data_IF_037422694784
#
_entry.id   IF_037422694784
#
_cell.length_a   1.000
_cell.length_b   1.000
_cell.length_c   1.000
_cell.angle_alpha   90.00
_cell.angle_beta   90.00
_cell.angle_gamma   90.00
#
_symmetry.space_group_name_H-M   'P 1'
#
loop_
_entity.id
_entity.type
_entity.pdbx_description
1 polymer ?
#
# COMPACT_ATOMS: atom_id res chain seq x y z
N UNK A 1 8.61 -53.55 20.84
CA UNK A 1 7.56 -53.56 21.05
C UNK A 1 6.87 -53.62 22.96
N UNK A 2 6.90 -52.57 23.12
CA UNK A 2 6.00 -52.42 25.02
C UNK A 2 5.23 -51.01 24.94
N UNK A 3 3.95 -51.72 24.67
CA UNK A 3 2.46 -50.97 24.92
C UNK A 3 2.50 -50.23 26.51
N UNK A 4 2.67 -49.10 27.04
CA UNK A 4 1.79 -48.52 28.27
C UNK A 4 0.67 -48.01 27.56
N UNK A 5 -0.51 -48.59 28.43
CA UNK A 5 -1.85 -47.72 28.30
C UNK A 5 -2.36 -46.25 28.84
N UNK A 6 -3.13 -44.95 28.26
CA UNK A 6 -3.57 -44.19 29.24
C UNK A 6 -3.97 -43.97 30.01
N UNK A 7 -4.23 -42.97 30.69
CA UNK A 7 -5.38 -42.21 31.55
C UNK A 7 -6.40 -41.83 30.49
N UNK A 8 -7.66 -41.95 30.31
CA UNK A 8 -8.90 -41.07 30.14
C UNK A 8 -9.31 -40.14 30.43
N UNK A 9 -9.50 -38.98 30.12
CA UNK A 9 -10.75 -38.30 30.93
C UNK A 9 -11.63 -38.14 29.95
N UNK A 10 -12.64 -37.93 30.58
CA UNK A 10 -14.21 -37.69 30.47
C UNK A 10 -14.80 -36.78 30.70
N UNK A 11 -15.01 -36.37 30.26
CA UNK A 11 -16.13 -34.73 30.69
C UNK A 11 -17.71 -34.64 29.85
N UNK A 12 -18.77 -34.92 30.94
CA UNK A 12 -20.15 -35.05 30.54
C UNK A 12 -20.93 -34.31 30.04
N UNK A 13 -21.54 -34.20 29.45
CA UNK A 13 -22.37 -33.58 28.74
C UNK A 13 -23.86 -33.57 30.21
N UNK A 14 -24.36 -32.14 30.31
CA UNK A 14 -25.36 -31.71 30.85
C UNK A 14 -26.78 -30.91 30.01
N UNK A 15 -27.29 -31.86 29.81
CA UNK A 15 -29.12 -31.61 29.14
C UNK A 15 -29.84 -31.02 30.74
N UNK A 16 -30.46 -30.08 30.18
CA UNK A 16 -31.47 -29.64 31.26
C UNK A 16 -32.96 -29.25 30.18
N UNK A 17 -33.90 -30.03 30.22
CA UNK A 17 -35.49 -30.00 30.19
C UNK A 17 -35.94 -30.28 31.33
N UNK A 18 -37.10 -29.60 31.75
CA UNK A 18 -38.05 -28.46 31.38
C UNK A 18 -38.85 -28.32 32.75
N UNK A 19 -39.60 -27.27 32.89
CA UNK A 19 -40.47 -27.05 33.43
C UNK A 19 -42.13 -25.90 33.36
N UNK A 20 -42.83 -26.23 32.92
CA UNK A 20 -43.91 -25.83 32.55
C UNK A 20 -44.71 -25.49 33.76
N UNK A 21 -45.62 -24.17 33.05
CA UNK A 21 -47.30 -23.47 34.08
C UNK A 21 -48.38 -22.79 32.65
N UNK A 22 -48.73 -23.72 32.37
CA UNK A 22 -50.09 -22.88 31.98
C UNK A 22 -50.79 -22.02 32.71
N UNK A 23 -51.57 -20.77 31.84
CA UNK A 23 -52.17 -20.62 30.48
C UNK A 23 -53.28 -19.28 30.95
N UNK A 24 -53.40 -18.58 29.80
CA UNK A 24 -54.79 -17.99 29.58
C UNK A 24 -55.24 -17.29 28.25
N UNK A 25 -56.01 -17.71 27.62
CA UNK A 25 -55.83 -17.02 26.18
C UNK A 25 -56.86 -15.91 26.09
N UNK A 26 -56.52 -14.72 25.23
CA UNK A 26 -57.52 -13.94 25.14
C UNK A 26 -56.52 -13.84 23.30
N UNK A 27 -57.70 -13.71 22.44
CA UNK A 27 -57.97 -13.78 20.77
C UNK A 27 -56.86 -12.21 20.51
N UNK A 28 -56.51 -12.70 19.03
CA UNK A 28 -55.52 -11.61 18.74
C UNK A 28 -56.33 -9.97 17.79
N UNK A 29 -55.16 -9.04 18.44
CA UNK A 29 -55.10 -7.72 18.10
C UNK A 29 -53.82 -7.40 17.42
N UNK A 30 -53.73 -7.51 16.36
CA UNK A 30 -52.63 -7.16 15.17
C UNK A 30 -52.22 -5.30 15.09
N UNK A 31 -51.50 -5.10 15.73
CA UNK A 31 -50.45 -3.52 15.62
C UNK A 31 -49.47 -3.69 15.16
N UNK A 32 -49.29 -2.88 13.82
CA UNK A 32 -48.43 -2.56 12.47
C UNK A 32 -46.95 -2.51 13.52
N UNK A 33 -46.57 -3.89 13.13
CA UNK A 33 -44.92 -3.67 13.02
C UNK A 33 -44.30 -2.16 12.19
N UNK A 34 -44.27 -1.39 13.45
CA UNK A 34 -43.44 -0.23 13.20
C UNK A 34 -41.95 -0.68 13.10
N UNK A 35 -41.68 -1.21 11.63
CA UNK A 35 -40.24 -0.91 11.41
C UNK A 35 -39.86 0.33 10.89
N UNK A 36 -38.84 0.39 12.59
CA UNK A 36 -38.46 1.34 12.71
C UNK A 36 -37.30 0.36 11.80
N UNK A 37 -36.78 0.26 10.55
CA UNK A 37 -35.57 0.12 10.17
C UNK A 37 -34.66 1.16 10.69
N UNK A 38 -33.51 0.93 11.77
CA UNK A 38 -32.71 1.46 11.71
C UNK A 38 -31.86 1.91 10.72
N UNK A 39 -31.62 2.25 9.74
CA UNK A 39 -30.88 2.51 8.60
C UNK A 39 -29.85 2.86 9.66
N UNK A 40 -28.51 2.55 9.71
CA UNK A 40 -27.34 2.95 10.22
C UNK A 40 -27.09 3.81 8.39
N UNK A 41 -26.95 4.78 9.11
CA UNK A 41 -26.73 5.97 7.78
C UNK A 41 -25.64 5.22 6.80
N UNK A 42 -25.46 5.36 5.95
CA UNK A 42 -24.42 4.86 5.94
C UNK A 42 -23.30 5.96 5.45
N UNK A 43 -22.17 5.26 6.76
CA UNK A 43 -21.12 6.59 6.92
C UNK A 43 -20.62 7.19 5.59
N UNK A 44 -20.46 8.37 5.60
CA UNK A 44 -19.89 8.95 4.47
C UNK A 44 -18.86 7.94 4.24
N UNK A 45 -18.53 8.10 3.02
CA UNK A 45 -17.09 7.09 2.24
C UNK A 45 -16.19 7.81 2.61
N UNK A 46 -16.01 9.09 2.91
CA UNK A 46 -15.10 10.55 2.41
C UNK A 46 -14.58 10.59 4.20
N UNK A 47 -15.08 9.95 5.08
CA UNK A 47 -14.49 10.04 6.27
C UNK A 47 -14.67 8.15 7.09
N UNK A 48 -14.71 8.00 6.08
CA UNK A 48 -14.83 5.91 6.44
C UNK A 48 -13.34 5.61 6.77
N UNK A 49 -12.75 4.94 7.29
CA UNK A 49 -11.72 4.29 7.61
C UNK A 49 -11.50 3.26 5.97
N UNK A 50 -9.99 3.66 5.68
CA UNK A 50 -9.59 2.63 4.50
C UNK A 50 -9.78 1.38 4.64
N UNK A 51 -10.69 0.26 4.45
CA UNK A 51 -10.24 -0.67 4.72
C UNK A 51 -10.43 -1.68 3.29
N UNK A 52 -9.64 -2.44 3.22
CA UNK A 52 -9.63 -3.52 2.20
C UNK A 52 -8.61 -2.99 1.29
N UNK A 53 -9.16 -3.39 -0.14
CA UNK A 53 -8.03 -3.04 -1.15
C UNK A 53 -7.79 -1.58 -1.75
N UNK A 54 -7.07 -0.60 -1.61
CA UNK A 54 -7.13 0.25 -1.63
C UNK A 54 -6.09 0.79 -3.11
N UNK A 55 -6.67 1.64 -3.53
CA UNK A 55 -6.59 2.15 -5.04
C UNK A 55 -5.87 3.24 -5.14
N UNK A 56 -4.53 4.17 -5.69
CA UNK A 56 -4.99 5.44 -6.00
C UNK A 56 -5.00 5.53 -7.74
N UNK A 57 -5.75 6.43 -7.87
CA UNK A 57 -6.09 7.10 -9.38
C UNK A 57 -5.36 8.87 -9.26
N UNK A 58 -5.11 9.29 -10.39
CA UNK A 58 -4.40 10.29 -10.69
C UNK A 58 -4.56 11.29 -11.80
N UNK A 59 -5.76 12.35 -11.52
CA UNK A 59 -6.27 13.07 -12.78
C UNK A 59 -5.31 14.33 -12.88
N UNK A 60 -4.86 14.18 -14.11
CA UNK A 60 -3.96 15.60 -13.93
C UNK A 60 -4.73 16.68 -14.91
N UNK A 61 -5.42 18.07 -14.46
CA UNK A 61 -6.01 19.20 -14.78
C UNK A 61 -5.28 20.23 -15.45
N UNK A 62 -5.04 21.13 -15.73
CA UNK A 62 -4.52 22.12 -16.35
C UNK A 62 -4.43 22.71 -15.10
N UNK A 63 -5.19 23.14 -14.09
CA UNK A 63 -5.00 24.01 -13.10
C UNK A 63 -4.58 23.48 -11.24
N UNK A 64 -4.44 21.54 -11.84
CA UNK A 64 -4.59 21.11 -10.43
C UNK A 64 -4.40 19.83 -10.57
N UNK A 65 -3.47 18.63 -9.66
CA UNK A 65 -3.55 17.19 -9.92
C UNK A 65 -4.63 16.72 -8.64
N UNK A 66 -5.25 15.90 -8.99
CA UNK A 66 -5.74 15.20 -8.23
C UNK A 66 -5.45 13.70 -7.93
N UNK A 67 -5.59 13.43 -7.28
CA UNK A 67 -5.33 12.15 -5.88
C UNK A 67 -6.43 12.01 -5.77
N UNK A 68 -7.23 10.34 -6.31
CA UNK A 68 -8.21 10.00 -5.30
C UNK A 68 -7.60 8.27 -4.78
N UNK A 69 -8.03 8.40 -3.81
CA UNK A 69 -7.95 6.51 -3.38
C UNK A 69 -9.31 6.26 -3.09
N UNK A 70 -9.18 5.14 -3.19
CA UNK A 70 -10.82 4.32 -3.05
C UNK A 70 -9.94 2.97 -2.70
N UNK A 71 -10.79 3.01 -1.23
CA UNK A 71 -10.67 1.39 -0.81
C UNK A 71 -12.40 0.88 -1.09
N UNK A 72 -11.37 -0.76 -1.40
CA UNK A 72 -12.64 -1.43 -1.88
C UNK A 72 -13.18 -2.86 -1.18
N UNK A 73 -13.98 -3.22 -0.54
CA UNK A 73 -14.14 -4.07 -0.06
C UNK A 73 -13.76 -5.55 -1.22
N UNK A 74 -12.97 -6.60 -0.95
CA UNK A 74 -12.21 -7.43 -1.07
C UNK A 74 -13.07 -8.55 -1.24
N UNK A 75 -14.25 -9.17 -1.07
CA UNK A 75 -15.28 -9.86 -1.07
C UNK A 75 -15.89 -9.45 -2.28
N UNK A 76 -16.56 -8.27 -1.48
CA UNK A 76 -17.50 -7.82 -2.53
C UNK A 76 -17.46 -6.56 -4.12
N UNK A 77 -16.39 -6.12 -4.21
CA UNK A 77 -15.79 -4.57 -4.73
C UNK A 77 -16.09 -3.69 -4.46
N UNK A 78 -17.30 -3.86 -3.99
CA UNK A 78 -17.84 -2.01 -3.28
C UNK A 78 -16.82 -1.46 -2.75
N UNK A 79 -17.16 0.44 -2.86
CA UNK A 79 -16.38 1.01 -2.26
C UNK A 79 -16.76 1.19 -0.70
N UNK A 80 -15.65 1.03 -0.34
CA UNK A 80 -15.79 1.02 1.70
C UNK A 80 -15.40 2.58 2.19
N UNK A 81 -14.80 3.44 1.36
CA UNK A 81 -13.80 4.73 1.73
C UNK A 81 -13.07 4.96 0.19
N UNK A 82 -13.10 6.83 0.64
CA UNK A 82 -12.65 7.43 -0.56
C UNK A 82 -12.02 8.37 0.08
N UNK A 83 -10.81 8.77 -0.47
CA UNK A 83 -10.48 9.87 -0.12
C UNK A 83 -9.58 10.93 -1.55
N UNK A 84 -9.73 11.93 -1.41
CA UNK A 84 -9.37 12.93 -2.72
C UNK A 84 -8.30 13.72 -1.69
N UNK A 85 -7.40 14.30 -3.00
CA UNK A 85 -5.97 15.09 -2.41
C UNK A 85 -5.98 16.04 -3.61
N UNK A 86 -5.64 17.39 -3.39
CA UNK A 86 -5.80 18.44 -4.75
C UNK A 86 -4.68 18.78 -4.11
N UNK A 87 -3.78 19.23 -4.93
CA UNK A 87 -1.88 19.41 -5.39
C UNK A 87 -2.55 20.57 -6.02
N UNK A 88 -1.41 21.53 -6.07
CA UNK A 88 -1.43 22.94 -7.34
C UNK A 88 -0.66 22.02 -8.68
N UNK A 89 -0.88 22.30 -9.78
CA UNK A 89 -0.55 22.10 -11.01
C UNK A 89 1.03 21.83 -11.05
N UNK A 90 2.01 22.70 -10.22
CA UNK A 90 3.02 22.55 -10.10
C UNK A 90 3.57 21.45 -9.44
N UNK A 91 2.93 20.95 -8.92
CA UNK A 91 3.46 19.61 -7.73
C UNK A 91 2.79 18.24 -8.32
N UNK A 92 3.53 16.84 -8.39
CA UNK A 92 2.44 16.13 -8.86
C UNK A 92 2.86 14.74 -7.56
N UNK A 93 2.18 14.28 -7.24
CA UNK A 93 2.25 13.16 -6.33
C UNK A 93 2.91 11.78 -7.40
N UNK A 94 3.41 11.75 -8.79
CA UNK A 94 3.81 10.72 -9.32
C UNK A 94 5.08 11.47 -10.19
N UNK A 95 6.34 11.15 -9.53
CA UNK A 95 7.56 10.92 -10.55
C UNK A 95 8.18 9.86 -10.27
N UNK A 96 8.56 9.54 -11.54
CA UNK A 96 9.22 8.47 -11.71
C UNK A 96 10.66 7.72 -11.01
N UNK A 97 10.86 8.75 -10.16
CA UNK A 97 12.22 8.38 -9.04
C UNK A 97 12.07 8.95 -7.79
N UNK A 98 11.43 9.88 -7.49
CA UNK A 98 11.09 10.72 -6.26
C UNK A 98 10.39 10.15 -5.23
N UNK A 99 9.02 9.73 -5.90
CA UNK A 99 8.03 9.13 -5.15
C UNK A 99 7.27 7.95 -5.89
N UNK A 100 7.86 6.88 -5.61
CA UNK A 100 6.59 5.61 -5.94
C UNK A 100 5.98 5.63 -5.74
N UNK A 101 4.51 5.15 -6.25
CA UNK A 101 3.59 6.04 -5.45
C UNK A 101 2.82 5.10 -4.43
N UNK A 102 3.08 3.95 -3.82
CA UNK A 102 3.21 3.10 -2.77
C UNK A 102 3.93 3.73 -1.64
N UNK A 103 4.78 4.52 -1.34
CA UNK A 103 5.99 5.24 -0.37
C UNK A 103 5.51 6.39 -0.17
N UNK A 104 4.23 7.38 -0.98
CA UNK A 104 3.91 8.82 -1.09
C UNK A 104 2.72 9.07 -0.21
N UNK A 105 1.86 7.74 0.32
CA UNK A 105 1.14 8.33 1.03
C UNK A 105 1.36 7.99 2.24
N UNK A 106 1.06 8.26 3.39
CA UNK A 106 0.93 8.18 5.02
C UNK A 106 0.44 6.59 5.03
N UNK A 107 0.77 6.01 6.35
CA UNK A 107 0.27 4.79 6.63
C UNK A 107 -1.26 4.44 7.29
N UNK A 108 -1.82 5.42 7.26
CA UNK A 108 -3.58 6.03 7.16
C UNK A 108 -3.81 6.68 6.48
N UNK A 109 -3.62 6.86 5.24
CA UNK A 109 -3.81 7.45 3.80
C UNK A 109 -4.59 8.61 4.12
N UNK A 110 -4.08 9.63 4.92
CA UNK A 110 -4.81 10.92 5.62
C UNK A 110 -3.88 11.94 4.76
N UNK A 111 -2.79 11.61 4.31
CA UNK A 111 -1.45 12.50 3.67
C UNK A 111 -1.26 11.71 2.51
N UNK A 112 -0.48 12.46 1.51
CA UNK A 112 -0.29 12.40 0.41
C UNK A 112 1.59 13.40 -0.12
N UNK A 113 2.60 12.94 -0.18
CA UNK A 113 3.49 14.11 -0.97
C UNK A 113 3.35 14.05 -2.19
N UNK A 114 3.63 15.43 -2.34
CA UNK A 114 3.81 16.18 -3.79
C UNK A 114 4.97 16.95 -4.13
N UNK A 115 5.36 16.27 -5.48
CA UNK A 115 6.76 17.21 -5.25
C UNK A 115 6.81 17.93 -6.26
N UNK A 116 7.22 19.25 -6.42
CA UNK A 116 7.80 20.12 -7.79
C UNK A 116 8.97 19.72 -8.31
N UNK A 117 8.96 19.40 -9.60
CA UNK A 117 10.23 19.47 -10.42
C UNK A 117 10.50 20.04 -11.71
N UNK A 118 9.53 21.28 -11.71
CA UNK A 118 9.47 22.25 -13.01
C UNK A 118 11.00 22.76 -12.47
N UNK A 119 11.64 23.31 -11.78
CA UNK A 119 12.44 24.18 -11.61
C UNK A 119 14.24 23.81 -10.87
N UNK A 120 14.21 22.33 -11.50
CA UNK A 120 15.33 22.19 -11.19
C UNK A 120 16.43 21.93 -9.80
N UNK A 121 15.60 22.76 -8.85
CA UNK A 121 15.49 22.44 -7.27
C UNK A 121 14.30 21.61 -7.12
N UNK A 122 13.91 20.68 -6.61
CA UNK A 122 12.67 19.41 -6.13
C UNK A 122 12.59 20.00 -5.16
N UNK A 123 11.18 19.81 -4.92
CA UNK A 123 10.48 20.98 -3.58
C UNK A 123 9.30 19.95 -3.47
N UNK A 124 9.36 19.35 -2.02
CA UNK A 124 8.26 18.09 -1.11
C UNK A 124 7.72 18.90 -0.56
N UNK A 125 6.01 18.50 -0.32
CA UNK A 125 4.97 19.31 0.33
C UNK A 125 4.50 17.99 0.71
N UNK A 126 3.20 18.35 1.65
CA UNK A 126 2.67 17.37 1.71
C UNK A 126 1.00 17.52 1.51
N UNK A 127 0.31 17.47 1.15
CA UNK A 127 -1.38 17.20 1.13
C UNK A 127 -2.13 16.44 1.44
N UNK A 128 -2.87 16.69 2.41
CA UNK A 128 -3.60 15.87 3.52
C UNK A 128 -5.52 16.15 3.21
N UNK A 129 -5.87 15.11 3.19
CA UNK A 129 -7.65 14.95 2.51
C UNK A 129 -8.19 15.68 3.27
N UNK A 130 -7.97 16.63 4.41
CA UNK A 130 -8.92 17.96 4.83
C UNK A 130 -8.74 18.99 3.98
N UNK A 131 -7.75 19.10 2.85
CA UNK A 131 -7.24 20.50 1.88
C UNK A 131 -5.99 20.96 1.92
N UNK A 132 -5.88 20.65 3.46
CA UNK A 132 -4.34 21.27 3.63
C UNK A 132 -3.03 21.15 3.03
N UNK A 133 -2.37 22.04 2.38
CA UNK A 133 -1.15 21.69 1.56
C UNK A 133 0.03 22.60 2.28
N UNK A 134 0.92 21.77 2.42
CA UNK A 134 2.23 22.59 3.60
C UNK A 134 3.61 22.06 2.81
N UNK A 135 4.47 23.14 2.67
CA UNK A 135 5.66 23.35 1.81
C UNK A 135 6.84 22.81 2.65
N UNK A 136 7.20 21.50 2.82
CA UNK A 136 8.38 21.16 3.82
C UNK A 136 9.68 21.93 3.76
N UNK A 137 10.04 22.26 2.43
CA UNK A 137 11.09 22.80 2.12
C UNK A 137 11.58 24.38 2.78
N UNK A 138 10.09 24.78 3.02
CA UNK A 138 10.59 26.08 4.07
C UNK A 138 10.88 25.60 5.36
N UNK A 139 10.94 24.46 6.22
CA UNK A 139 11.07 24.00 7.88
C UNK A 139 12.69 23.78 7.42
N UNK A 140 13.20 23.30 6.37
CA UNK A 140 14.37 22.59 6.39
C UNK A 140 15.47 23.93 6.84
N UNK A 141 16.29 23.68 7.58
CA UNK A 141 17.12 24.80 8.04
C UNK A 141 18.68 24.35 6.52
N UNK A 142 18.98 25.58 6.25
CA UNK A 142 19.86 25.97 5.62
C UNK A 142 21.28 26.57 6.31
N UNK A 143 22.16 25.64 6.23
CA UNK A 143 23.46 26.39 6.69
C UNK A 143 24.17 27.26 6.42
N UNK A 144 24.26 28.51 7.39
CA UNK A 144 24.58 29.25 6.77
C UNK A 144 25.86 29.12 5.51
N UNK A 145 25.71 30.13 4.62
CA UNK A 145 27.27 29.90 3.72
C UNK A 145 26.97 29.10 2.00
N UNK A 146 25.36 28.44 2.96
CA UNK A 146 25.40 27.42 1.86
C UNK A 146 23.75 27.65 0.94
N UNK A 147 23.80 27.13 0.25
CA UNK A 147 22.46 27.09 -0.84
C UNK A 147 21.56 25.84 -0.79
N UNK A 148 20.34 25.25 -0.38
CA UNK A 148 19.46 24.91 -0.36
C UNK A 148 19.55 24.37 -2.15
N UNK A 149 19.91 22.40 -2.67
CA UNK A 149 19.69 22.80 -3.83
C UNK A 149 18.89 21.66 -4.45
N UNK A 150 17.98 20.70 -3.64
CA UNK A 150 17.46 19.55 -4.04
C UNK A 150 16.72 18.77 -2.70
N UNK A 151 15.52 18.85 -2.83
CA UNK A 151 14.71 17.51 -1.80
C UNK A 151 14.27 16.93 -2.83
N UNK A 152 15.11 15.45 -2.97
CA UNK A 152 14.94 14.77 -4.47
C UNK A 152 14.39 13.59 -3.86
N UNK A 153 13.80 13.31 -2.50
CA UNK A 153 13.48 11.87 -2.28
C UNK A 153 12.94 12.17 -1.08
N UNK A 154 11.32 11.94 -1.00
CA UNK A 154 10.76 11.80 0.36
C UNK A 154 9.90 10.68 0.53
N UNK A 155 9.52 10.07 1.73
CA UNK A 155 9.14 9.29 2.15
C UNK A 155 7.93 9.06 3.71
N UNK A 156 6.77 8.25 3.64
CA UNK A 156 6.89 8.24 5.24
C UNK A 156 7.05 7.11 5.42
N UNK A 157 7.25 7.61 6.81
CA UNK A 157 7.96 6.63 7.69
C UNK A 157 6.38 5.50 8.02
N UNK A 158 6.83 4.57 8.69
CA UNK A 158 5.86 3.02 8.94
C UNK A 158 4.79 3.78 10.76
N UNK A 159 5.50 4.95 11.62
CA UNK A 159 4.82 5.80 12.47
C UNK A 159 4.11 6.76 11.57
N UNK A 160 4.17 7.17 10.77
CA UNK A 160 3.53 8.70 9.97
C UNK A 160 4.56 9.62 9.91
N UNK A 161 5.68 9.48 10.37
CA UNK A 161 6.72 10.97 10.19
C UNK A 161 7.07 10.90 8.81
N UNK A 162 7.39 12.07 8.44
CA UNK A 162 7.94 12.19 6.63
C UNK A 162 9.84 12.64 7.16
N UNK A 163 10.04 11.53 6.10
CA UNK A 163 11.62 11.68 5.88
C UNK A 163 11.85 12.19 4.70
N UNK A 164 12.75 13.41 4.61
CA UNK A 164 13.17 14.27 2.98
C UNK A 164 14.36 14.05 3.38
N UNK A 165 15.21 13.26 2.02
CA UNK A 165 16.41 13.70 1.83
C UNK A 165 16.63 15.32 0.90
N UNK A 166 17.45 16.20 1.84
CA UNK A 166 17.96 17.24 1.34
C UNK A 166 19.70 17.41 0.75
N UNK A 167 19.98 18.05 -0.19
CA UNK A 167 21.09 18.80 -0.49
C UNK A 167 21.47 19.99 -0.23
N UNK A 168 22.53 20.36 0.64
CA UNK A 168 22.69 21.35 0.34
C UNK A 168 24.53 21.67 -0.44
N UNK A 169 24.65 22.96 -0.87
CA UNK A 169 25.78 23.35 -1.62
C UNK A 169 26.43 24.52 -0.81
N UNK A 170 27.38 24.29 -0.05
CA UNK A 170 28.69 25.02 0.52
C UNK A 170 28.62 26.20 -0.60
N UNK A 171 29.03 27.27 -0.40
CA UNK A 171 29.95 28.19 -1.90
C UNK A 171 31.30 27.83 -2.13
N UNK A 172 31.86 27.01 -1.49
CA UNK A 172 33.10 26.38 -1.53
C UNK A 172 33.54 25.28 -1.34
N UNK A 173 32.26 24.20 -1.13
CA UNK A 173 31.89 23.04 -0.99
C UNK A 173 31.31 21.81 -2.15
N UNK A 174 31.70 20.43 -1.93
CA UNK A 174 31.29 19.82 -2.40
C UNK A 174 29.15 19.34 -1.72
N UNK A 175 28.89 19.24 -2.63
CA UNK A 175 27.27 18.79 -2.12
C UNK A 175 27.05 17.78 -0.73
N UNK A 176 26.55 18.55 0.79
CA UNK A 176 25.78 18.40 1.61
C UNK A 176 24.84 17.55 1.42
N UNK A 177 24.64 16.16 1.91
CA UNK A 177 23.12 15.22 2.18
C UNK A 177 23.24 15.61 2.90
N UNK A 178 21.76 15.57 3.62
CA UNK A 178 20.79 15.69 5.28
C UNK A 178 19.83 14.68 5.30
N UNK A 179 19.48 13.84 5.81
CA UNK A 179 18.26 13.14 5.79
C UNK A 179 17.56 13.76 7.00
N UNK A 180 16.60 14.09 6.92
CA UNK A 180 15.94 14.94 7.58
C UNK A 180 14.30 14.10 8.55
N UNK A 181 14.10 14.15 9.22
CA UNK A 181 12.34 13.64 9.77
C UNK A 181 11.50 14.44 10.32
N UNK A 182 10.66 14.82 9.88
CA UNK A 182 9.60 15.63 10.50
C UNK A 182 8.48 14.49 11.48
N UNK A 183 7.82 14.79 12.63
CA UNK A 183 7.28 13.88 12.94
C UNK A 183 5.97 14.13 13.02
N UNK A 184 5.59 15.60 12.26
CA UNK A 184 4.27 16.16 11.51
C UNK A 184 4.82 17.27 10.57
N UNK A 185 3.92 17.59 9.35
CA UNK A 185 3.89 18.68 8.10
C UNK A 185 4.08 19.78 9.06
N UNK A 186 3.81 20.25 10.27
CA UNK A 186 3.90 21.13 11.09
C UNK A 186 4.70 21.51 11.87
N UNK A 187 5.41 20.44 12.05
CA UNK A 187 7.34 20.36 12.96
C UNK A 187 8.47 20.79 12.27
N UNK A 188 9.54 21.24 13.14
CA UNK A 188 10.44 21.29 13.17
C UNK A 188 11.34 20.18 12.63
N UNK A 189 12.18 19.85 11.45
CA UNK A 189 12.78 18.54 10.99
C UNK A 189 13.78 18.29 12.22
N UNK A 190 14.19 17.15 12.12
CA UNK A 190 15.24 16.90 13.00
C UNK A 190 16.63 15.94 11.91
N UNK A 191 17.77 16.06 11.80
CA UNK A 191 18.42 15.35 11.42
C UNK A 191 18.67 14.28 11.54
N UNK A 192 18.60 12.86 10.80
CA UNK A 192 18.77 11.57 11.06
C UNK A 192 20.13 10.97 10.57
N UNK A 193 20.82 9.99 11.43
CA UNK A 193 22.19 9.64 11.47
C UNK A 193 21.93 8.96 10.18
N UNK A 194 22.92 8.36 9.05
CA UNK A 194 22.26 7.38 8.46
C UNK A 194 24.12 6.95 7.91
N UNK A 195 23.96 5.44 7.25
CA UNK A 195 24.65 5.07 7.56
C UNK A 195 25.56 4.56 5.81
N UNK A 196 24.71 5.26 4.62
CA UNK A 196 25.05 6.23 3.32
C UNK A 196 25.25 7.86 3.34
N UNK A 197 25.64 7.71 2.38
CA UNK A 197 25.70 9.06 1.63
C UNK A 197 24.21 9.37 0.92
N UNK A 198 23.55 10.40 1.44
CA UNK A 198 22.46 11.37 0.92
C UNK A 198 22.61 12.18 -0.27
N UNK A 199 22.10 11.70 -1.72
CA UNK A 199 22.47 12.20 -2.75
C UNK A 199 20.97 12.48 -3.30
N UNK A 200 21.16 13.75 -4.83
CA UNK A 200 19.70 13.33 -5.30
C UNK A 200 19.36 11.95 -6.63
N UNK A 201 20.94 11.00 -6.45
CA UNK A 201 20.75 9.73 -6.98
C UNK A 201 20.92 8.79 -6.51
N UNK A 202 20.46 8.75 -5.16
CA UNK A 202 20.38 7.95 -4.21
C UNK A 202 18.94 7.97 -3.41
N UNK A 203 18.13 7.03 -4.11
CA UNK A 203 16.84 6.20 -3.16
C UNK A 203 17.07 5.42 -1.92
N UNK A 204 15.95 5.88 -0.53
CA UNK A 204 16.11 4.97 0.64
C UNK A 204 14.79 4.41 0.95
N UNK A 205 14.63 3.66 1.85
CA UNK A 205 13.44 2.89 2.37
C UNK A 205 13.49 3.44 4.02
N UNK A 206 12.65 3.65 4.82
CA UNK A 206 12.38 3.24 6.05
C UNK A 206 11.87 1.78 6.45
N UNK A 207 12.69 1.75 7.11
CA UNK A 207 12.47 0.09 7.80
C UNK A 207 10.85 0.36 8.90
N UNK A 208 10.49 -0.96 9.43
CA UNK A 208 9.45 -0.73 10.23
C UNK A 208 9.95 -0.24 11.43
N UNK A 209 11.11 -0.43 12.07
CA UNK A 209 11.88 0.07 13.06
C UNK A 209 12.10 1.39 12.77
N UNK A 210 11.65 2.29 12.61
CA UNK A 210 12.24 4.10 11.82
C UNK A 210 13.78 3.41 11.05
N UNK A 211 14.62 2.77 11.03
CA UNK A 211 16.04 2.89 10.34
C UNK A 211 16.15 2.94 8.87
N UNK A 212 16.61 4.55 8.17
CA UNK A 212 16.42 4.39 7.22
C UNK A 212 17.86 3.52 6.54
N UNK A 213 17.78 3.43 5.13
CA UNK A 213 18.49 2.17 4.25
C UNK A 213 19.14 2.93 2.74
N UNK A 214 19.79 3.02 2.48
CA UNK A 214 19.98 3.39 1.06
C UNK A 214 19.27 2.34 0.51
N UNK A 215 18.61 2.06 -0.74
CA UNK A 215 18.14 1.22 -2.16
C UNK A 215 18.67 1.50 -3.62
N UNK A 216 19.07 0.48 -4.03
CA UNK A 216 19.23 0.41 -5.54
C UNK A 216 18.19 0.76 -6.22
N UNK A 217 18.26 1.06 -7.16
CA UNK A 217 16.54 1.15 -8.41
C UNK A 217 17.33 -0.56 -8.34
N UNK A 218 15.49 -0.99 -8.92
CA UNK A 218 15.27 -2.22 -7.97
C UNK A 218 15.73 -3.04 -7.03
N UNK A 219 14.66 -2.31 -5.68
CA UNK A 219 14.75 -2.65 -4.56
C UNK A 219 13.87 -4.08 -4.03
N UNK A 220 14.30 -4.86 -2.69
CA UNK A 220 14.26 -5.62 -2.22
C UNK A 220 12.57 -5.53 -1.79
N UNK A 221 11.80 -6.10 -1.93
CA UNK A 221 10.92 -6.79 -1.18
C UNK A 221 11.07 -6.86 0.62
N UNK A 222 10.13 -6.61 0.95
CA UNK A 222 10.56 -7.66 2.26
C UNK A 222 9.28 -7.44 3.30
N UNK A 223 9.02 -8.45 3.85
CA UNK A 223 8.05 -8.60 5.09
C UNK A 223 8.60 -8.26 6.55
N UNK A 224 7.01 -8.29 7.26
CA UNK A 224 7.47 -7.38 8.52
C UNK A 224 8.78 -7.92 10.02
N UNK A 225 8.72 -9.18 8.99
CA UNK A 225 10.00 -10.47 9.69
C UNK A 225 11.58 -10.42 8.83
N UNK A 226 11.53 -9.19 7.90
CA UNK A 226 12.75 -9.24 7.61
C UNK A 226 13.44 -10.27 6.29
N UNK A 227 12.07 -11.21 6.25
CA UNK A 227 12.13 -11.97 5.07
C UNK A 227 12.30 -11.14 3.45
N UNK A 228 13.47 -11.21 2.63
CA UNK A 228 12.89 -10.68 1.34
C UNK A 228 13.65 -11.23 0.38
N UNK A 229 13.23 -10.69 -1.11
CA UNK A 229 13.60 -11.02 -1.96
C UNK A 229 14.41 -9.96 -2.80
N UNK A 230 15.38 -10.23 -3.80
CA UNK A 230 15.27 -9.05 -5.21
C UNK A 230 14.11 -9.44 -5.97
N UNK A 231 13.79 -8.25 -6.69
CA UNK A 231 13.17 -8.51 -7.68
C UNK A 231 11.55 -8.59 -7.60
N UNK A 232 11.18 -9.35 -6.13
CA UNK A 232 9.65 -9.27 -5.85
C UNK A 232 9.19 -8.04 -5.93
N UNK A 233 7.54 -8.03 -6.08
CA UNK A 233 6.62 -6.97 -5.88
C UNK A 233 6.09 -6.96 -4.78
N UNK A 234 6.36 -8.12 -4.29
CA UNK A 234 5.37 -8.20 -2.82
C UNK A 234 6.13 -9.54 -2.07
N UNK A 235 6.22 -9.75 -0.57
CA UNK A 235 6.28 -10.42 0.20
C UNK A 235 5.29 -11.24 0.87
N UNK A 236 5.13 -12.64 1.17
CA UNK A 236 3.58 -13.04 1.98
C UNK A 236 4.06 -12.85 3.22
N UNK A 237 3.32 -12.59 4.42
CA UNK A 237 3.85 -13.31 5.58
C UNK A 237 4.44 -14.57 6.21
N UNK A 238 4.23 -15.56 5.52
CA UNK A 238 5.20 -16.43 5.47
C UNK A 238 6.28 -16.65 4.49
N UNK A 239 6.92 -15.61 4.04
CA UNK A 239 8.27 -15.19 3.56
C UNK A 239 8.03 -15.43 2.20
N UNK A 240 7.06 -15.78 1.16
CA UNK A 240 6.84 -15.97 -0.25
C UNK A 240 6.90 -14.85 -0.95
N UNK A 241 7.80 -14.90 -1.82
CA UNK A 241 8.45 -13.35 -2.82
C UNK A 241 7.14 -14.06 -3.59
N UNK A 242 6.50 -12.85 -4.59
CA UNK A 242 5.63 -12.45 -5.19
C UNK A 242 6.25 -11.98 -6.91
N UNK A 243 6.08 -12.22 -7.98
CA UNK A 243 6.22 -11.25 -8.76
C UNK A 243 5.69 -11.47 -10.31
N UNK A 244 5.71 -10.14 -10.84
CA UNK A 244 4.99 -10.82 -12.15
C UNK A 244 5.35 -10.87 -13.32
N UNK A 245 5.27 -11.33 -14.37
CA UNK A 245 5.71 -10.93 -15.90
C UNK A 245 5.25 -11.10 -16.80
N UNK A 246 4.21 -10.38 -17.83
CA UNK A 246 3.03 -11.01 -18.63
C UNK A 246 1.75 -11.01 -17.93
N UNK A 247 1.88 -12.63 -17.80
CA UNK A 247 0.68 -13.03 -17.63
C UNK A 247 0.68 -14.02 -16.89
N UNK A 248 1.56 -14.14 -16.38
CA UNK A 248 1.88 -14.74 -14.91
C UNK A 248 2.91 -14.26 -13.67
N UNK A 249 2.31 -15.06 -12.54
CA UNK A 249 2.80 -14.86 -11.32
C UNK A 249 3.56 -15.65 -10.93
N UNK A 250 4.65 -15.12 -10.56
CA UNK A 250 5.79 -15.96 -10.07
C UNK A 250 6.19 -15.66 -8.39
N UNK A 251 6.32 -17.18 -8.11
CA UNK A 251 6.18 -17.13 -6.15
C UNK A 251 7.74 -18.05 -6.14
N UNK A 252 8.56 -17.44 -5.13
CA UNK A 252 10.01 -18.38 -4.42
C UNK A 252 10.11 -17.80 -2.94
N UNK A 253 10.42 -18.40 -2.52
CA UNK A 253 11.05 -18.70 -0.81
C UNK A 253 11.73 -17.81 -0.65
N UNK A 254 11.32 -16.57 -0.11
CA UNK A 254 12.17 -15.25 0.19
C UNK A 254 13.61 -15.59 1.79
N UNK A 255 14.42 -15.13 1.78
CA UNK A 255 15.63 -15.21 2.27
C UNK A 255 15.83 -13.79 4.09
N UNK A 256 15.99 -14.12 4.80
CA UNK A 256 16.26 -13.25 5.92
C UNK A 256 16.88 -12.52 5.15
N UNK A 257 16.66 -11.17 5.18
CA UNK A 257 17.93 -10.00 4.57
C UNK A 257 19.15 -9.89 5.18
N UNK A 258 19.23 -10.44 6.45
CA UNK A 258 20.91 -10.80 7.39
C UNK A 258 21.54 -12.01 6.76
N UNK A 259 21.04 -12.65 5.72
CA UNK A 259 21.18 -14.02 5.26
C UNK A 259 21.69 -13.85 3.84
N UNK A 260 21.27 -12.79 3.01
CA UNK A 260 21.56 -12.38 1.77
C UNK A 260 22.83 -11.98 1.18
N UNK A 261 23.15 -12.80 0.22
CA UNK A 261 24.93 -12.41 -0.43
C UNK A 261 24.46 -11.68 -1.56
N UNK A 262 25.04 -11.25 -2.27
CA UNK A 262 25.36 -10.47 -3.90
C UNK A 262 24.80 -11.99 -4.99
N UNK A 263 24.92 -12.85 -4.96
CA UNK A 263 23.96 -13.88 -5.77
C UNK A 263 22.76 -13.77 -5.49
N UNK A 264 21.92 -13.60 -4.70
CA UNK A 264 20.53 -13.52 -4.27
C UNK A 264 19.84 -12.37 -5.09
N UNK A 265 20.57 -11.16 -5.44
CA UNK A 265 20.39 -9.96 -6.37
C UNK A 265 20.24 -10.62 -7.65
N UNK A 266 20.12 -11.55 -8.35
CA UNK A 266 19.94 -12.09 -9.36
C UNK A 266 18.81 -12.18 -9.99
N UNK A 267 17.74 -11.32 -10.96
CA UNK A 267 16.87 -11.70 -11.58
C UNK A 267 16.42 -12.59 -12.11
N UNK A 268 16.31 -13.81 -11.39
CA UNK A 268 16.29 -15.12 -12.61
C UNK A 268 15.14 -15.13 -12.68
N UNK A 269 13.78 -14.53 -13.04
CA UNK A 269 12.68 -15.07 -12.69
C UNK A 269 12.05 -16.51 -13.24
N UNK A 270 13.08 -17.00 -14.02
CA UNK A 270 13.32 -18.30 -14.83
C UNK A 270 13.33 -19.17 -13.50
N UNK A 271 13.89 -19.17 -12.55
CA UNK A 271 14.12 -20.14 -11.77
C UNK A 271 13.13 -20.18 -10.51
N UNK A 272 11.92 -19.20 -10.84
CA UNK A 272 10.96 -19.13 -9.70
C UNK A 272 9.54 -19.93 -10.30
N UNK A 273 8.70 -20.25 -9.48
CA UNK A 273 7.70 -21.58 -9.52
C UNK A 273 5.93 -20.11 -10.02
N UNK A 274 6.16 -20.74 -11.40
CA UNK A 274 4.99 -20.05 -11.83
C UNK A 274 3.90 -20.31 -11.22
N UNK A 275 3.03 -19.42 -10.62
CA UNK A 275 1.67 -19.92 -10.16
C UNK A 275 0.54 -19.33 -11.18
N UNK A 276 -0.16 -20.71 -11.47
CA UNK A 276 -1.10 -20.60 -12.38
C UNK A 276 -2.43 -19.94 -12.28
N UNK A 277 -3.06 -19.13 -12.73
CA UNK A 277 -4.20 -18.23 -12.39
C UNK A 277 -5.43 -18.74 -13.50
N UNK A 278 -6.11 -19.37 -13.21
CA UNK A 278 -7.02 -19.66 -14.42
C UNK A 278 -8.01 -18.31 -14.25
N UNK A 279 -8.13 -18.40 -15.16
CA UNK A 279 -9.33 -17.21 -15.67
C UNK A 279 -8.46 -15.64 -16.25
N UNK A 280 -6.98 -15.62 -16.29
CA UNK A 280 -6.40 -14.48 -16.79
C UNK A 280 -6.19 -14.81 -18.04
N UNK A 281 -6.82 -14.82 -19.20
CA UNK A 281 -6.29 -14.66 -20.27
C UNK A 281 -4.80 -14.68 -20.79
N UNK A 282 -4.16 -15.09 -20.99
CA UNK A 282 -2.24 -14.90 -20.74
C UNK A 282 -2.03 -14.29 -22.48
N UNK A 283 -3.22 -12.82 -22.93
CA UNK A 283 -2.62 -12.32 -23.63
C UNK A 283 -2.11 -10.47 -23.15
N UNK A 284 -2.77 -10.87 -21.87
CA UNK A 284 -2.52 -9.24 -21.36
C UNK A 284 -1.99 -8.94 -19.91
N UNK A 285 -0.80 -7.72 -20.42
CA UNK A 285 -0.07 -7.08 -19.37
C UNK A 285 -0.79 -7.29 -18.06
N UNK A 286 0.15 -7.64 -16.88
CA UNK A 286 -0.58 -7.54 -15.02
C UNK A 286 0.45 -5.98 -15.18
N UNK A 287 -0.52 -5.40 -14.78
CA UNK A 287 0.75 -3.77 -14.28
C UNK A 287 0.84 -4.76 -12.95
N UNK A 288 2.25 -3.84 -12.88
CA UNK A 288 3.09 -3.88 -11.97
C UNK A 288 2.99 -3.41 -10.43
N UNK A 289 1.62 -4.15 -9.75
CA UNK A 289 1.09 -2.82 -8.39
C UNK A 289 0.39 -4.60 -7.87
N UNK A 290 1.12 -5.53 -8.04
CA UNK A 290 0.61 -6.66 -6.79
C UNK A 290 0.78 -6.12 -5.40
N UNK A 291 -0.43 -6.42 -4.85
CA UNK A 291 -0.29 -6.41 -3.43
C UNK A 291 -0.79 -7.71 -2.73
N UNK A 292 -0.94 -7.75 -1.49
CA UNK A 292 -1.00 -9.48 -0.49
C UNK A 292 -1.84 -8.99 0.23
N UNK A 293 -2.87 -9.44 0.58
CA UNK A 293 -3.63 -9.38 1.92
C UNK A 293 -2.91 -9.61 3.10
N UNK A 294 -3.12 -8.83 4.36
CA UNK A 294 -2.27 -9.34 5.18
C UNK A 294 -2.15 -10.69 5.94
N UNK A 295 -3.25 -11.49 6.15
CA UNK A 295 -3.22 -12.70 6.03
C UNK A 295 -1.95 -14.08 4.79
N UNK A 296 -1.59 -13.07 4.40
CA UNK A 296 -0.97 -13.96 3.05
C UNK A 296 -1.81 -14.80 2.26
N UNK A 297 -3.30 -14.97 2.60
CA UNK A 297 -3.71 -15.76 1.71
C UNK A 297 -4.28 -15.24 0.16
N UNK A 298 -4.26 -14.38 -0.35
CA UNK A 298 -4.63 -13.73 -1.19
C UNK A 298 -4.36 -12.42 -1.93
N UNK A 299 -3.90 -12.08 -3.48
CA UNK A 299 -3.20 -10.89 -4.18
C UNK A 299 -4.47 -10.17 -4.67
N UNK A 300 -4.38 -9.21 -5.12
CA UNK A 300 -5.15 -7.98 -5.41
C UNK A 300 -3.94 -7.67 -6.89
N UNK A 301 -4.87 -7.40 -8.05
CA UNK A 301 -3.85 -7.52 -9.21
C UNK A 301 -4.76 -6.72 -9.93
N UNK A 302 -4.57 -5.62 -10.87
CA UNK A 302 -5.02 -5.08 -11.96
C UNK A 302 -3.81 -5.55 -13.34
N UNK A 303 -5.21 -5.85 -13.90
CA UNK A 303 -4.92 -6.42 -15.41
C UNK A 303 -6.33 -6.48 -16.21
N UNK A 304 -6.04 -6.14 -17.69
CA UNK A 304 -6.98 -5.46 -18.95
C UNK A 304 -8.24 -6.87 -18.61
N UNK A 305 -9.36 -6.63 -19.42
CA UNK A 305 -10.17 -7.09 -19.60
C UNK A 305 -10.70 -7.52 -20.77
N UNK A 306 -10.95 -8.45 -21.22
CA UNK A 306 -11.12 -9.76 -22.52
C UNK A 306 -12.37 -9.09 -23.01
N UNK A 307 -11.73 -8.09 -23.83
CA UNK A 307 -12.42 -8.31 -25.10
C UNK A 307 -12.96 -7.35 -26.72
N UNK A 308 -12.40 -6.11 -26.07
CA UNK A 308 -12.20 -5.71 -27.81
C UNK A 308 -10.79 -4.86 -27.63
N UNK A 309 -9.73 -5.25 -28.98
CA UNK A 309 -8.69 -4.95 -29.63
C UNK A 309 -8.12 -3.54 -29.40
N UNK A 310 -9.95 -2.63 -29.08
CA UNK A 310 -9.52 -1.42 -28.26
C UNK A 310 -9.94 -0.47 -26.95
N UNK A 311 -10.39 -1.92 -26.37
CA UNK A 311 -10.52 -1.28 -24.80
C UNK A 311 -9.48 -1.63 -23.88
N UNK A 312 -8.64 -0.50 -23.20
CA UNK A 312 -7.67 -0.22 -22.56
C UNK A 312 -8.40 -0.56 -20.94
N UNK A 313 -9.59 -0.92 -21.19
CA UNK A 313 -9.63 -0.76 -19.55
C UNK A 313 -9.24 -2.16 -18.30
N UNK A 314 -8.46 -1.58 -17.37
CA UNK A 314 -8.02 -2.54 -16.35
C UNK A 314 -9.48 -3.11 -15.48
N UNK A 315 -9.25 -4.28 -14.86
CA UNK A 315 -9.80 -4.72 -13.53
C UNK A 315 -9.13 -5.25 -12.13
N UNK A 316 -9.91 -5.01 -11.65
CA UNK A 316 -9.59 -5.34 -10.23
C UNK A 316 -10.22 -6.75 -10.22
N UNK A 317 -8.70 -7.52 -10.05
CA UNK A 317 -8.59 -9.24 -9.22
C UNK A 317 -8.32 -9.43 -7.91
N UNK A 318 -8.76 -10.16 -7.29
CA UNK A 318 -8.46 -10.83 -5.84
C UNK A 318 -8.43 -12.30 -6.65
N UNK A 319 -6.91 -12.97 -6.45
CA UNK A 319 -6.70 -14.45 -6.49
C UNK A 319 -5.83 -14.69 -5.24
N UNK A 320 -6.20 -15.89 -5.39
CA UNK A 320 -5.46 -16.77 -4.04
C UNK A 320 -3.99 -16.44 -4.07
N UNK A 321 -3.11 -16.64 -3.29
CA UNK A 321 -1.70 -16.97 -3.54
C UNK A 321 -1.18 -18.07 -3.73
N UNK A 322 -2.12 -18.95 -3.28
CA UNK A 322 -1.84 -20.48 -3.18
C UNK A 322 -1.86 -20.54 -5.23
N UNK A 323 -2.40 -20.25 -5.62
CA UNK A 323 -3.41 -20.07 -6.94
C UNK A 323 -4.60 -20.57 -6.87
N UNK A 324 -5.67 -21.05 -7.64
CA UNK A 324 -6.99 -20.94 -8.12
C UNK A 324 -7.84 -20.09 -8.83
N UNK A 325 -8.78 -20.50 -8.50
CA UNK A 325 -9.77 -19.02 -9.58
C UNK A 325 -9.91 -17.45 -8.89
N UNK A 326 -9.32 -16.83 -9.73
CA UNK A 326 -9.76 -15.29 -9.30
C UNK A 326 -10.67 -15.04 -9.43
N UNK A 327 -11.56 -14.05 -8.44
CA UNK A 327 -12.36 -13.58 -8.95
C UNK A 327 -12.25 -11.86 -9.56
N UNK A 328 -13.24 -11.69 -10.28
CA UNK A 328 -13.05 -9.88 -10.70
C UNK A 328 -13.89 -9.73 -9.66
N UNK A 329 -13.84 -7.86 -9.49
CA UNK A 329 -13.71 -7.36 -8.55
C UNK A 329 -14.56 -6.31 -9.80
N UNK A 330 -15.91 -6.59 -10.54
CA UNK A 330 -16.11 -5.73 -11.38
C UNK A 330 -16.41 -4.19 -11.65
N UNK A 331 -16.41 -3.34 -10.32
CA UNK A 331 -16.30 -2.14 -10.48
C UNK A 331 -15.84 -1.05 -10.41
N UNK A 332 -14.28 -1.60 -10.91
CA UNK A 332 -13.18 -0.78 -11.24
C UNK A 332 -13.06 -0.20 -12.66
N UNK A 333 -14.22 -0.17 -13.78
CA UNK A 333 -14.11 0.16 -14.44
C UNK A 333 -13.45 1.09 -15.86
N UNK A 334 -12.71 2.15 -14.77
CA UNK A 334 -12.28 3.29 -15.49
C UNK A 334 -11.07 3.30 -15.39
N UNK A 335 -10.76 2.13 -15.02
CA UNK A 335 -8.79 2.10 -14.85
C UNK A 335 -8.23 2.24 -16.14
N UNK A 336 -7.86 3.34 -15.94
CA UNK A 336 -5.93 3.50 -17.11
C UNK A 336 -5.03 2.97 -16.35
N UNK A 337 -4.85 1.88 -16.57
CA UNK A 337 -3.42 1.43 -16.58
C UNK A 337 -2.48 2.19 -15.86
N UNK A 338 -1.97 3.54 -16.60
CA UNK A 338 -1.25 4.28 -15.99
C UNK A 338 -1.20 5.21 -15.24
N UNK A 339 -2.90 5.59 -14.80
CA UNK A 339 -3.36 6.25 -13.94
C UNK A 339 -3.56 5.81 -12.60
N UNK A 340 -3.26 4.14 -12.38
CA UNK A 340 -4.08 3.27 -11.31
C UNK A 340 -3.06 2.47 -10.46
N UNK A 341 -2.93 2.62 -9.58
CA UNK A 341 -1.85 1.53 -8.78
C UNK A 341 -2.47 0.96 -7.37
N UNK A 342 -2.45 -0.41 -6.89
CA UNK A 342 -3.24 -0.86 -5.79
C UNK A 342 -1.69 -0.44 -4.75
N UNK A 343 -2.43 0.72 -3.75
CA UNK A 343 -1.72 1.00 -2.53
C UNK A 343 -1.20 0.08 -1.46
N UNK A 344 -2.26 -0.84 -0.99
CA UNK A 344 -1.99 -1.60 -0.19
C UNK A 344 -3.26 -3.00 -0.04
N UNK A 345 -3.52 -3.36 0.78
CA UNK A 345 -4.61 -4.22 1.04
C UNK A 345 -4.80 -4.47 2.43
N UNK A 346 -5.04 -3.84 3.33
CA UNK A 346 -5.36 -3.37 4.96
C UNK A 346 -7.13 -3.99 4.94
N UNK A 347 -7.04 -4.45 6.32
CA UNK A 347 -8.28 -4.79 7.14
C UNK A 347 -9.17 -3.92 7.96
#
# INVERSE_FOLDING_TARGET
MSIKPLPTILFATATALALTACGSASTPSSPTASAEASSAAAADPSTAPLRGIVIASTEYNSDNTTDTITAYDPATGEVTATRTFTVPSEYTTYTGGACVREHCYSPDFERVLAIDTSGGNERVAVASSDGSFTLLNDLIPVPQGSRSYSNSYAKFGPDGSIYVAHEDKPDDGDFVGTLYRFASETEAPEAVPTTFTVSNTQDFQILPDSTPIAIGYYAWAANKDGVGCYGALAVTPDGTCLTVDKDAVYSKKGKPLSQTTESDKSLRIEEWTKVNLPNLDGTHEIVKTLRVSPDGTRMALLAPFKKLEDDISFQLYSAPVGGGEATQLTKATDIAGSKHIILAWSE
#
